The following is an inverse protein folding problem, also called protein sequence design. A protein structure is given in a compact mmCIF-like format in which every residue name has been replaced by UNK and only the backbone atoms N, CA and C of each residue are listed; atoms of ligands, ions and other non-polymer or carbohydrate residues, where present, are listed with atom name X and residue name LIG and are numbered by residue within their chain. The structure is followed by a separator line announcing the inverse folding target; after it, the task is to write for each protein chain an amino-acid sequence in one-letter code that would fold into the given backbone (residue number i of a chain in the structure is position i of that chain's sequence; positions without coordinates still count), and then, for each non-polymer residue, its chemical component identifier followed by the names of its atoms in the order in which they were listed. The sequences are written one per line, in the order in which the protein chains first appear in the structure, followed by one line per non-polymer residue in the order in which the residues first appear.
data_IF_311884269802
#
_entry.id   IF_311884269802
#
_cell.length_a   1.000
_cell.length_b   1.000
_cell.length_c   1.000
_cell.angle_alpha   90.00
_cell.angle_beta   90.00
_cell.angle_gamma   90.00
#
_symmetry.space_group_name_H-M   'P 1'
#
loop_
_entity.id
_entity.type
_entity.pdbx_description
1 polymer ?
#
# COMPACT_ATOMS: atom_id res chain seq x y z
N UNK A 1 11.88 10.45 4.38
CA UNK A 1 11.90 9.45 5.23
C UNK A 1 10.75 8.54 6.00
N UNK A 2 9.98 9.67 6.56
CA UNK A 2 8.95 8.80 7.83
C UNK A 2 7.76 8.59 6.89
N UNK A 3 7.57 9.34 5.71
CA UNK A 3 6.42 8.87 4.77
C UNK A 3 6.89 7.85 4.07
N UNK A 4 7.87 7.41 3.21
CA UNK A 4 8.76 6.80 2.72
C UNK A 4 8.39 5.17 3.60
N UNK A 5 9.15 5.18 5.32
CA UNK A 5 8.68 4.32 5.99
C UNK A 5 7.32 3.88 5.94
N UNK A 6 6.45 4.67 6.09
CA UNK A 6 4.76 4.23 6.83
C UNK A 6 4.22 3.89 5.62
N UNK A 7 4.84 4.19 4.02
CA UNK A 7 4.18 3.51 2.73
C UNK A 7 4.51 2.35 2.63
N UNK A 8 6.02 2.19 2.63
CA UNK A 8 6.47 1.11 2.54
C UNK A 8 5.65 -0.05 3.58
N UNK A 9 5.62 0.05 4.72
CA UNK A 9 4.82 -0.79 5.69
C UNK A 9 3.19 -0.96 4.95
N UNK A 10 2.37 -0.01 4.83
CA UNK A 10 1.25 -0.29 4.45
C UNK A 10 1.37 -0.80 3.07
N UNK A 11 1.81 -1.00 2.17
CA UNK A 11 1.71 -1.68 0.97
C UNK A 11 2.41 -3.36 0.76
N UNK A 12 3.32 -3.42 1.84
CA UNK A 12 3.87 -4.69 2.57
C UNK A 12 2.63 -5.49 3.03
N UNK A 13 2.22 -5.03 3.97
CA UNK A 13 0.86 -5.43 4.39
C UNK A 13 -0.49 -5.59 3.83
N UNK A 14 -0.43 -4.35 3.03
CA UNK A 14 -1.61 -4.62 1.62
C UNK A 14 -1.83 -6.06 1.04
N UNK A 15 -0.46 -6.09 0.43
CA UNK A 15 -0.16 -7.24 -0.26
C UNK A 15 -0.01 -8.65 0.48
N UNK A 16 0.83 -8.95 1.71
CA UNK A 16 0.60 -9.99 2.03
C UNK A 16 -0.57 -10.61 2.92
N UNK A 17 -0.92 -9.68 3.76
CA UNK A 17 -2.19 -9.90 4.29
C UNK A 17 -3.15 -10.42 3.05
N UNK A 18 -3.36 -10.13 1.83
CA UNK A 18 -4.77 -11.12 0.98
C UNK A 18 -4.34 -12.30 0.61
N UNK A 19 -2.84 -12.74 0.67
CA UNK A 19 -2.65 -14.20 0.74
C UNK A 19 -3.25 -14.99 2.35
N UNK A 20 -3.51 -14.63 3.25
CA UNK A 20 -3.45 -14.66 5.01
C UNK A 20 -4.81 -14.91 4.68
N UNK A 21 -5.36 -13.49 4.09
CA UNK A 21 -7.39 -13.57 4.13
C UNK A 21 -8.02 -14.78 3.27
N UNK A 22 -6.76 -14.89 1.71
CA UNK A 22 -7.44 -15.83 1.01
C UNK A 22 -7.22 -17.66 1.40
N UNK A 23 -6.10 -17.75 2.37
CA UNK A 23 -6.11 -18.91 3.34
C UNK A 23 -6.89 -19.19 3.83
N UNK A 24 -7.89 -18.46 4.52
CA UNK A 24 -9.40 -19.03 5.12
C UNK A 24 -10.38 -19.95 3.69
N UNK A 25 -10.30 -19.31 3.05
CA UNK A 25 -11.31 -19.97 1.80
C UNK A 25 -10.69 -21.05 1.26
N UNK A 26 -9.46 -21.21 1.31
CA UNK A 26 -8.76 -22.59 0.73
C UNK A 26 -8.33 -23.73 1.71
N UNK A 27 -8.80 -23.62 2.87
CA UNK A 27 -8.67 -24.75 3.81
C UNK A 27 -7.19 -24.75 4.46
N UNK A 28 -6.23 -23.69 4.05
CA UNK A 28 -4.82 -23.69 4.28
C UNK A 28 -4.32 -24.32 3.41
N UNK A 29 -4.57 -24.39 2.68
CA UNK A 29 -3.82 -25.13 1.48
C UNK A 29 -2.47 -24.39 1.12
N UNK A 30 -2.54 -23.20 1.10
CA UNK A 30 -0.67 -22.22 0.89
C UNK A 30 -1.02 -21.92 -0.34
N UNK A 31 -1.72 -22.71 -1.03
CA UNK A 31 -2.29 -21.76 -2.28
C UNK A 31 -2.58 -20.34 -2.53
N UNK A 32 -1.65 -19.77 -3.77
CA UNK A 32 -1.64 -18.22 -3.70
C UNK A 32 -2.45 -17.70 -4.76
N UNK A 33 -3.23 -16.25 -4.13
CA UNK A 33 -4.02 -15.87 -4.88
C UNK A 33 -3.55 -15.50 -5.84
N UNK A 34 -2.23 -14.76 -6.12
CA UNK A 34 -1.67 -14.08 -6.89
C UNK A 34 -0.64 -14.95 -7.97
N UNK A 35 -0.03 -14.84 -9.33
CA UNK A 35 0.36 -15.79 -10.10
C UNK A 35 2.05 -15.52 -9.37
N UNK A 36 2.53 -16.70 -9.24
CA UNK A 36 4.19 -16.25 -8.96
C UNK A 36 4.98 -15.63 -9.77
N UNK A 37 4.89 -15.23 -10.69
CA UNK A 37 5.68 -14.03 -11.67
C UNK A 37 4.87 -13.35 -11.44
N UNK A 38 3.82 -12.53 -10.75
CA UNK A 38 3.48 -11.50 -10.56
C UNK A 38 3.79 -10.75 -9.11
N UNK A 39 4.09 -11.69 -8.04
CA UNK A 39 4.39 -11.84 -7.02
C UNK A 39 5.91 -11.50 -6.96
N UNK A 40 6.58 -12.09 -7.71
CA UNK A 40 7.96 -11.47 -8.23
C UNK A 40 8.60 -9.91 -8.58
N UNK A 41 7.41 -9.55 -9.95
CA UNK A 41 7.10 -8.38 -10.66
C UNK A 41 6.95 -7.19 -9.45
N UNK A 42 5.69 -7.87 -8.93
CA UNK A 42 5.36 -6.81 -7.93
C UNK A 42 6.27 -5.90 -6.46
N UNK A 43 7.57 -6.75 -6.03
CA UNK A 43 8.00 -6.43 -5.17
C UNK A 43 9.20 -5.68 -6.01
N UNK A 44 9.61 -6.32 -7.09
CA UNK A 44 10.69 -5.92 -7.61
C UNK A 44 10.33 -4.42 -8.65
N UNK A 45 9.50 -4.80 -9.36
CA UNK A 45 9.35 -3.37 -10.24
C UNK A 45 8.05 -2.30 -9.79
N UNK A 46 7.02 -3.19 -9.16
CA UNK A 46 5.75 -1.89 -9.34
C UNK A 46 5.86 -1.53 -7.85
N UNK A 47 6.34 -1.69 -6.65
CA UNK A 47 6.68 -1.45 -4.95
C UNK A 47 8.07 -0.92 -5.00
N UNK A 48 8.61 -1.17 -5.58
CA UNK A 48 10.61 -0.71 -5.58
C UNK A 48 10.35 0.79 -5.94
N UNK A 49 10.16 0.91 -7.63
CA UNK A 49 10.61 2.36 -8.20
C UNK A 49 9.42 2.95 -7.50
N UNK A 50 8.41 3.41 -7.08
CA UNK A 50 7.64 4.12 -6.65
C UNK A 50 8.28 4.60 -5.31
N UNK A 51 8.56 3.69 -4.38
CA UNK A 51 9.23 3.48 -3.43
C UNK A 51 10.85 3.92 -3.59
N UNK A 52 11.48 3.94 -4.50
CA UNK A 52 12.66 4.41 -4.62
C UNK A 52 12.68 6.27 -5.09
N UNK A 53 11.69 6.52 -5.90
CA UNK A 53 10.87 7.71 -6.20
C UNK A 53 11.18 8.77 -4.96
N UNK A 54 10.28 7.63 -4.57
CA UNK A 54 9.73 8.38 -2.95
C UNK A 54 10.63 8.95 -2.09
N UNK A 55 11.71 8.02 -2.46
CA UNK A 55 13.14 7.97 -1.32
C UNK A 55 13.53 8.97 -2.01
N UNK A 56 14.32 9.38 -2.90
CA UNK A 56 15.05 10.17 -3.88
C UNK A 56 14.70 11.39 -4.02
N UNK A 57 13.35 11.90 -4.49
CA UNK A 57 12.47 12.84 -4.66
C UNK A 57 11.91 13.75 -3.75
N UNK A 58 11.75 12.77 -2.30
CA UNK A 58 11.12 13.89 -1.66
C UNK A 58 11.89 14.64 -0.59
N UNK A 59 11.65 16.25 -0.94
CA UNK A 59 12.09 16.84 -0.27
C UNK A 59 10.63 17.79 0.83
N UNK A 60 11.16 17.36 1.40
CA UNK A 60 9.61 18.36 3.04
C UNK A 60 9.94 19.70 2.68
N UNK A 61 11.20 20.67 2.61
CA UNK A 61 11.34 22.25 2.81
C UNK A 61 12.49 21.93 1.48
N UNK A 62 12.15 23.28 0.57
CA UNK A 62 13.12 23.65 -0.05
C UNK A 62 14.71 24.37 1.02
N UNK A 63 15.89 24.23 0.23
CA UNK A 63 17.34 24.31 0.92
C UNK A 63 17.31 25.54 1.40
N UNK A 64 16.88 26.62 1.24
CA UNK A 64 16.70 27.95 1.47
C UNK A 64 15.74 28.18 2.67
N UNK A 65 14.32 27.32 2.47
CA UNK A 65 13.96 27.66 4.01
C UNK A 65 14.26 26.62 4.80
N UNK A 66 14.96 25.81 4.44
CA UNK A 66 15.39 24.94 5.32
C UNK A 66 16.22 25.39 6.00
N UNK A 67 17.07 26.64 6.18
CA UNK A 67 18.25 27.32 6.72
C UNK A 67 17.39 28.51 7.23
N UNK A 68 16.45 28.95 6.87
CA UNK A 68 15.57 29.90 7.60
C UNK A 68 15.15 29.55 8.19
N UNK A 69 14.70 28.69 8.68
CA UNK A 69 13.64 28.37 9.59
C UNK A 69 14.10 27.13 10.37
N UNK A 70 15.42 27.07 11.45
CA UNK A 70 15.91 26.14 11.81
C UNK A 70 14.66 25.41 13.22
N UNK A 71 14.02 26.05 13.36
CA UNK A 71 12.88 25.47 13.93
C UNK A 71 12.42 23.75 13.92
N UNK A 72 11.85 23.38 12.10
CA UNK A 72 11.40 22.58 11.76
C UNK A 72 12.27 21.41 12.20
N UNK A 73 13.51 21.68 12.25
CA UNK A 73 14.61 20.35 12.64
C UNK A 73 14.09 19.76 14.19
N UNK A 74 13.08 20.58 15.20
CA UNK A 74 12.94 19.87 16.15
C UNK A 74 11.78 18.87 16.41
N UNK A 75 10.51 18.51 15.71
CA UNK A 75 10.05 17.84 15.48
C UNK A 75 10.93 16.33 15.12
N UNK A 76 11.78 16.27 14.93
CA UNK A 76 13.04 15.41 14.58
C UNK A 76 13.71 14.40 15.35
N UNK A 77 13.82 15.53 16.43
CA UNK A 77 14.56 15.93 17.58
C UNK A 77 14.01 14.86 18.20
N UNK A 78 12.39 14.97 18.43
CA UNK A 78 11.39 14.45 19.52
C UNK A 78 10.84 12.85 19.06
N UNK A 79 11.51 12.66 18.23
CA UNK A 79 10.80 11.79 17.19
C UNK A 79 9.15 11.41 16.90
N UNK A 80 8.75 12.56 16.89
CA UNK A 80 7.30 12.16 16.80
C UNK A 80 6.88 11.90 15.60
N UNK A 81 7.75 12.08 14.56
CA UNK A 81 7.26 12.00 12.83
C UNK A 81 7.74 10.45 12.73
N UNK A 82 7.93 9.55 13.51
CA UNK A 82 7.91 8.31 13.34
C UNK A 82 8.16 7.37 15.00
N UNK A 83 6.83 7.08 15.19
CA UNK A 83 6.37 6.48 16.61
C UNK A 83 5.71 5.11 16.12
N UNK A 84 6.11 4.34 17.39
CA UNK A 84 5.38 3.12 17.37
C UNK A 84 3.85 3.26 16.97
N UNK A 85 3.27 4.30 17.69
CA UNK A 85 1.64 4.15 17.35
C UNK A 85 1.62 4.82 15.73
N UNK A 86 2.25 5.42 14.82
CA UNK A 86 2.21 5.02 13.67
C UNK A 86 2.35 4.29 12.70
N UNK A 87 3.60 3.58 13.32
CA UNK A 87 3.72 2.00 12.66
C UNK A 87 2.68 1.97 12.85
N UNK A 88 1.76 1.27 14.22
CA UNK A 88 0.74 0.35 13.94
C UNK A 88 -0.67 0.86 13.21
N UNK A 89 -0.68 2.57 13.61
CA UNK A 89 -1.55 3.01 12.32
C UNK A 89 -1.48 2.23 11.03
N UNK A 90 -0.10 2.21 10.37
CA UNK A 90 0.26 1.87 8.80
C UNK A 90 0.02 0.72 8.66
N UNK A 91 -0.11 -0.35 9.78
CA UNK A 91 -0.43 -1.76 9.94
C UNK A 91 -1.59 -2.09 9.71
N UNK A 92 -2.48 -1.42 10.24
CA UNK A 92 -4.05 -1.37 10.42
C UNK A 92 -4.42 -1.00 9.33
N UNK A 93 -3.87 0.05 8.94
CA UNK A 93 -4.37 0.80 7.52
C UNK A 93 -4.60 0.03 6.77
N UNK A 94 -2.37 -0.91 6.34
CA UNK A 94 -2.83 -2.04 5.22
C UNK A 94 -3.43 -2.94 5.08
N UNK A 95 -3.52 -3.53 6.70
CA UNK A 95 -4.35 -4.70 7.35
C UNK A 95 -6.01 -4.46 6.77
N UNK A 96 -6.57 -3.51 6.99
CA UNK A 96 -8.49 -2.87 6.09
C UNK A 96 -8.08 -2.79 4.45
N UNK A 97 -7.38 -2.08 4.31
CA UNK A 97 -6.74 -2.39 3.22
C UNK A 97 -6.62 -3.25 2.25
N UNK A 98 -6.22 -3.97 2.89
CA UNK A 98 -5.92 -6.00 2.26
C UNK A 98 -7.52 -6.77 2.17
N UNK A 99 -8.08 -6.38 3.59
CA UNK A 99 -9.40 -7.28 3.93
C UNK A 99 -10.44 -6.64 2.42
N UNK A 100 -10.59 -5.35 2.23
CA UNK A 100 -11.32 -4.63 1.82
C UNK A 100 -10.92 -5.29 -0.12
N UNK A 101 -9.80 -5.30 -0.57
CA UNK A 101 -9.09 -5.40 -1.46
C UNK A 101 -9.46 -7.02 -2.20
N UNK A 102 -9.62 -7.86 -0.71
CA UNK A 102 -9.81 -9.01 -1.10
C UNK A 102 -11.18 -9.59 -0.96
N UNK A 103 -12.14 -8.94 -0.30
CA UNK A 103 -13.41 -8.94 0.25
C UNK A 103 -14.20 -9.16 -0.95
N UNK A 104 -14.11 -7.26 -1.49
CA UNK A 104 -14.56 -7.07 -2.83
C UNK A 104 -14.98 -7.74 -3.87
N UNK A 105 -13.74 -8.13 -4.27
CA UNK A 105 -13.72 -9.06 -6.21
C UNK A 105 -14.18 -10.31 -5.29
N UNK A 106 -14.24 -10.96 -4.08
CA UNK A 106 -14.59 -12.21 -3.92
C UNK A 106 -16.11 -12.67 -4.13
N UNK A 107 -16.71 -11.13 -3.26
CA UNK A 107 -17.76 -11.23 -3.22
C UNK A 107 -18.74 -11.25 -4.59
N UNK A 108 -18.23 -10.69 -5.32
CA UNK A 108 -18.17 -9.91 -6.88
C UNK A 108 -18.20 -11.39 -7.53
N UNK A 109 -17.11 -11.71 -7.74
CA UNK A 109 -16.82 -13.00 -8.72
C UNK A 109 -17.20 -14.28 -7.98
N UNK A 110 -17.95 -14.72 -6.64
CA UNK A 110 -17.81 -15.94 -6.75
C UNK A 110 -19.03 -16.54 -7.28
N UNK A 111 -20.43 -15.93 -7.61
CA UNK A 111 -21.39 -16.21 -8.70
C UNK A 111 -21.18 -15.17 -9.85
N UNK A 112 -20.45 -14.81 -10.51
CA UNK A 112 -20.04 -13.89 -11.19
C UNK A 112 -20.13 -14.59 -12.34
N UNK A 113 -21.28 -14.47 -13.40
CA UNK A 113 -21.85 -14.72 -14.88
C UNK A 113 -20.88 -13.31 -15.93
N UNK A 114 -20.63 -13.73 -16.90
CA UNK A 114 -19.89 -12.29 -17.97
C UNK A 114 -21.20 -12.49 -18.78
N UNK A 115 -21.83 -11.12 -19.21
CA UNK A 115 -22.96 -10.53 -19.96
C UNK A 115 -22.85 -11.66 -21.28
N UNK A 116 -21.36 -12.14 -21.77
CA UNK A 116 -21.83 -13.48 -22.85
C UNK A 116 -21.89 -14.92 -22.27
N UNK A 117 -22.29 -14.96 -21.52
CA UNK A 117 -22.60 -16.31 -20.62
C UNK A 117 -21.07 -17.42 -19.76
N UNK A 118 -20.24 -16.48 -20.24
CA UNK A 118 -19.10 -16.69 -19.60
C UNK A 118 -18.72 -16.72 -18.20
N UNK A 119 -18.64 -18.20 -17.47
CA UNK A 119 -18.27 -18.14 -15.77
C UNK A 119 -17.05 -17.40 -15.60
N UNK A 120 -16.68 -16.28 -15.17
CA UNK A 120 -16.01 -15.72 -14.45
C UNK A 120 -15.00 -15.60 -13.03
N UNK A 121 -16.21 -17.26 -12.78
CA UNK A 121 -15.67 -16.97 -10.93
C UNK A 121 -14.26 -18.00 -11.26
N UNK A 122 -13.46 -18.22 -12.00
CA UNK A 122 -12.31 -19.03 -12.15
C UNK A 122 -10.85 -18.10 -11.27
N UNK A 123 -10.42 -19.23 -10.41
CA UNK A 123 -9.17 -18.58 -9.86
C UNK A 123 -8.65 -17.85 -10.43
N UNK A 124 -7.86 -17.88 -11.63
CA UNK A 124 -7.20 -17.00 -12.26
C UNK A 124 -7.48 -15.68 -12.77
N UNK A 125 -8.87 -15.58 -13.03
CA UNK A 125 -9.67 -14.33 -12.91
C UNK A 125 -9.86 -13.21 -11.92
N UNK A 126 -9.80 -14.24 -10.81
CA UNK A 126 -10.09 -13.41 -9.49
C UNK A 126 -8.69 -13.15 -8.81
N UNK A 127 -7.39 -13.83 -9.31
CA UNK A 127 -6.24 -13.23 -8.86
C UNK A 127 -5.73 -11.95 -9.81
N UNK A 128 -5.81 -11.91 -11.32
CA UNK A 128 -5.92 -10.73 -11.82
C UNK A 128 -6.61 -9.66 -11.46
N UNK A 129 -7.82 -9.62 -11.43
CA UNK A 129 -8.74 -8.61 -10.68
C UNK A 129 -8.12 -7.85 -9.35
N UNK A 130 -7.52 -9.29 -8.43
CA UNK A 130 -7.17 -8.68 -7.05
C UNK A 130 -5.78 -7.55 -7.61
N UNK A 131 -5.23 -8.12 -8.65
CA UNK A 131 -3.67 -7.86 -8.72
C UNK A 131 -4.12 -6.37 -9.80
N UNK A 132 -5.00 -6.02 -10.02
CA UNK A 132 -5.19 -4.92 -10.60
C UNK A 132 -5.15 -3.71 -9.74
N UNK A 133 -6.22 -3.87 -8.89
CA UNK A 133 -6.80 -2.96 -8.09
C UNK A 133 -5.46 -2.72 -7.00
N UNK A 134 -5.14 -3.59 -6.69
CA UNK A 134 -3.99 -3.57 -5.49
C UNK A 134 -2.65 -2.47 -6.31
N UNK A 135 -2.19 -2.76 -7.47
CA UNK A 135 -1.42 -1.63 -8.41
C UNK A 135 -2.36 -0.64 -8.41
N UNK A 136 -3.29 0.06 -8.44
CA UNK A 136 -4.15 1.01 -8.88
C UNK A 136 -4.15 1.68 -7.12
N UNK A 137 -4.39 0.75 -6.02
CA UNK A 137 -4.69 1.48 -4.78
C UNK A 137 -2.80 1.90 -4.19
N UNK A 138 -1.67 0.77 -4.90
CA UNK A 138 -0.35 1.42 -4.06
C UNK A 138 -0.01 2.95 -4.84
N UNK A 139 -0.15 2.79 -6.27
CA UNK A 139 -0.40 3.98 -7.24
C UNK A 139 -1.00 5.16 -6.53
N UNK A 140 -1.99 5.07 -6.28
CA UNK A 140 -2.82 6.53 -5.94
C UNK A 140 -2.40 6.39 -4.35
N UNK A 141 -2.37 5.74 -3.20
CA UNK A 141 -1.83 6.07 -2.21
C UNK A 141 0.15 6.74 -2.26
N UNK A 142 0.40 6.06 -3.14
CA UNK A 142 1.89 6.54 -3.43
C UNK A 142 1.50 8.54 -3.59
N UNK A 143 0.97 8.27 -5.06
CA UNK A 143 0.20 9.71 -5.01
C UNK A 143 -0.04 10.59 -4.09
N UNK A 144 -0.70 10.07 -3.02
CA UNK A 144 -1.54 10.68 -1.57
C UNK A 144 -0.15 11.68 -1.36
N UNK A 145 0.69 10.34 -0.47
CA UNK A 145 2.00 10.37 0.04
C UNK A 145 3.22 11.81 -0.22
N UNK A 146 2.96 11.34 -1.53
CA UNK A 146 3.77 12.69 -2.25
C UNK A 146 3.23 14.11 -1.91
N UNK A 147 1.79 13.99 -2.33
CA UNK A 147 1.24 15.76 -2.37
C UNK A 147 1.14 16.21 -0.66
N UNK A 148 0.68 14.90 0.30
CA UNK A 148 0.25 15.64 1.44
C UNK A 148 1.53 15.74 2.47
N UNK A 149 1.45 17.20 2.63
CA UNK A 149 2.79 17.35 4.13
C UNK A 149 2.08 16.80 5.30
N UNK A 150 3.42 16.19 5.75
CA UNK A 150 4.08 15.57 6.99
C UNK A 150 3.20 16.63 8.48
N UNK A 151 2.33 17.37 8.15
CA UNK A 151 1.93 17.87 9.77
C UNK A 151 0.86 19.03 9.25
N UNK A 152 0.36 19.68 10.90
CA UNK A 152 -0.11 20.77 10.44
C UNK A 152 0.48 21.76 10.56
N UNK A 153 -0.25 22.97 9.31
CA UNK A 153 -0.48 23.83 9.49
C UNK A 153 0.30 24.89 11.00
N UNK A 154 0.97 24.21 11.94
CA UNK A 154 0.97 25.25 13.05
C UNK A 154 2.41 25.89 13.60
N UNK A 155 3.29 25.66 12.38
CA UNK A 155 4.43 26.57 11.85
C UNK A 155 4.21 27.76 11.26
N UNK A 156 3.49 28.49 10.48
CA UNK A 156 2.44 29.85 10.18
C UNK A 156 1.88 30.57 11.45
#
# INVERSE_FOLDING_TARGET
MCKFLRYFFYKNFAFTLCHCWYSFFCGFSAQTVFDPMFISVYNLFYTSLPVLALGVFEQDVSDKNSLEFPRLYTPGLKSELFNIREFIYSVLHGAFTSLVLFLIPYGVYKDGVSANGFIVSDHMTLGAVVATILIVDNTAQANIFVHIPIGPLSIM
#
